data_IF_389447908993
#
_entry.id   IF_389447908993
#
_cell.length_a   1.000
_cell.length_b   1.000
_cell.length_c   1.000
_cell.angle_alpha   90.00
_cell.angle_beta   90.00
_cell.angle_gamma   90.00
#
_symmetry.space_group_name_H-M   'P 1'
#
loop_
_entity.id
_entity.type
_entity.pdbx_description
1 polymer ?
#
# COMPACT_ATOMS: atom_id res chain seq x y z
N UNK A 1 6.74 -5.41 28.81
CA UNK A 1 6.98 -6.23 27.65
C UNK A 1 7.66 -5.26 26.53
N UNK A 2 8.32 -5.39 26.13
CA UNK A 2 8.80 -4.24 24.52
C UNK A 2 8.27 -5.41 23.49
N UNK A 3 7.23 -5.29 22.96
CA UNK A 3 6.75 -5.90 21.45
C UNK A 3 7.37 -5.34 20.44
N UNK A 4 8.37 -6.44 20.30
CA UNK A 4 9.07 -6.78 19.06
C UNK A 4 8.09 -6.25 17.60
N UNK A 5 7.88 -5.20 17.18
CA UNK A 5 7.69 -4.55 16.15
C UNK A 5 8.49 -5.19 14.77
N UNK A 6 7.78 -6.43 14.12
CA UNK A 6 8.37 -6.61 12.87
C UNK A 6 7.77 -5.81 11.71
N UNK A 7 8.74 -4.79 11.55
CA UNK A 7 7.89 -3.79 10.19
C UNK A 7 7.45 -4.97 9.40
N UNK A 8 5.98 -5.13 9.10
CA UNK A 8 5.23 -6.18 7.99
C UNK A 8 5.30 -4.48 7.10
N UNK A 9 5.42 -5.32 5.59
CA UNK A 9 5.31 -4.55 4.67
C UNK A 9 3.73 -4.05 4.84
N UNK A 10 2.80 -3.18 4.38
CA UNK A 10 1.45 -2.60 4.65
C UNK A 10 1.20 -2.80 2.97
N UNK A 11 1.75 -3.57 2.44
CA UNK A 11 0.87 -3.36 0.91
C UNK A 11 0.47 -4.41 0.53
N UNK A 12 0.49 -5.52 1.18
CA UNK A 12 -0.06 -6.85 1.03
C UNK A 12 -1.91 -7.36 1.97
N UNK A 13 -2.33 -7.31 1.57
CA UNK A 13 -3.84 -7.94 2.05
C UNK A 13 -3.92 -8.87 3.22
N UNK A 14 -2.99 -9.50 3.41
CA UNK A 14 -2.55 -10.33 4.17
C UNK A 14 -1.75 -10.04 5.46
N UNK A 15 -0.47 -9.03 5.25
CA UNK A 15 -0.05 -8.35 6.51
C UNK A 15 -0.64 -7.78 6.85
N UNK A 16 -1.91 -6.74 6.21
CA UNK A 16 -2.84 -6.35 6.90
C UNK A 16 -3.55 -6.62 7.79
N UNK A 17 -4.30 -7.70 7.23
CA UNK A 17 -4.70 -8.48 8.17
C UNK A 17 -4.08 -9.23 9.67
N UNK A 18 -2.67 -9.26 9.52
CA UNK A 18 -2.30 -9.89 10.84
C UNK A 18 -1.53 -8.83 11.70
N UNK A 19 -1.31 -7.28 10.70
CA UNK A 19 -1.69 -6.12 11.49
C UNK A 19 -2.78 -5.92 12.54
N UNK A 20 -4.26 -6.20 11.62
CA UNK A 20 -5.07 -5.35 12.39
C UNK A 20 -5.08 -7.26 14.03
N UNK A 21 -5.13 -8.17 13.40
CA UNK A 21 -4.91 -9.45 14.25
C UNK A 21 -4.17 -8.58 15.84
N UNK A 22 -2.90 -8.33 15.48
CA UNK A 22 -1.90 -7.60 16.63
C UNK A 22 -2.79 -6.92 17.08
N UNK A 23 -3.12 -5.57 16.85
CA UNK A 23 -3.57 -5.02 16.98
C UNK A 23 -4.65 -4.78 17.89
N UNK A 24 -5.24 -5.74 17.59
CA UNK A 24 -6.62 -6.61 18.65
C UNK A 24 -6.54 -7.23 19.53
N UNK A 25 -5.34 -7.66 19.80
CA UNK A 25 -4.62 -8.57 20.98
C UNK A 25 -4.05 -7.66 21.93
N UNK A 26 -2.88 -6.52 20.80
CA UNK A 26 -2.21 -5.25 21.88
C UNK A 26 -3.49 -4.32 22.53
N UNK A 27 -4.64 -4.06 22.15
CA UNK A 27 -5.16 -3.11 22.93
C UNK A 27 -5.76 -4.33 24.28
N UNK A 28 -6.24 -5.49 24.14
CA UNK A 28 -6.58 -6.11 25.11
C UNK A 28 -5.60 -6.84 25.79
N UNK A 29 -4.55 -6.27 25.98
CA UNK A 29 -3.30 -6.84 26.13
C UNK A 29 -2.68 -8.59 26.30
N UNK A 30 -3.25 -9.32 25.14
CA UNK A 30 -3.63 -10.46 25.06
C UNK A 30 -4.95 -10.86 23.91
N UNK A 31 -4.99 -11.85 23.90
CA UNK A 31 -6.48 -12.52 23.25
C UNK A 31 -7.14 -12.87 24.02
N UNK A 32 -8.29 -12.30 24.36
CA UNK A 32 -9.24 -13.00 25.52
C UNK A 32 -9.75 -14.77 24.99
N UNK A 33 -9.66 -15.42 26.52
CA UNK A 33 -9.84 -16.16 26.74
C UNK A 33 -11.15 -17.35 25.80
N UNK A 34 -11.77 -16.69 25.29
CA UNK A 34 -13.07 -17.12 24.67
C UNK A 34 -12.80 -16.85 23.18
N UNK A 35 -11.58 -16.35 22.76
CA UNK A 35 -11.07 -16.03 21.31
C UNK A 35 -9.74 -17.02 20.78
N UNK A 36 -9.29 -17.43 22.09
CA UNK A 36 -8.04 -17.80 21.90
C UNK A 36 -7.77 -18.73 20.66
N UNK A 37 -8.74 -20.10 20.79
CA UNK A 37 -8.42 -20.70 19.72
C UNK A 37 -8.58 -20.21 17.91
N UNK A 38 -9.86 -19.31 17.97
CA UNK A 38 -9.96 -18.80 16.51
C UNK A 38 -8.52 -17.92 16.31
N UNK A 39 -8.69 -16.86 17.44
CA UNK A 39 -7.70 -16.11 16.83
C UNK A 39 -5.75 -17.06 16.53
N UNK A 40 -5.67 -17.74 16.98
CA UNK A 40 -4.64 -18.69 16.88
C UNK A 40 -5.14 -19.26 15.19
N UNK A 41 -6.48 -19.85 14.79
CA UNK A 41 -6.45 -20.73 13.65
C UNK A 41 -6.38 -19.50 12.59
N UNK A 42 -6.89 -18.29 13.06
CA UNK A 42 -6.79 -17.22 11.86
C UNK A 42 -5.55 -16.87 11.64
N UNK A 43 -4.89 -16.40 12.61
CA UNK A 43 -3.54 -16.12 12.83
C UNK A 43 -2.35 -17.00 11.66
N UNK A 44 -2.66 -18.07 12.21
CA UNK A 44 -1.73 -18.88 11.37
C UNK A 44 -2.34 -19.14 10.02
N UNK A 45 -3.39 -19.29 9.58
CA UNK A 45 -3.69 -18.91 8.60
C UNK A 45 -3.17 -18.20 7.78
N UNK A 46 -3.24 -16.74 8.08
CA UNK A 46 -2.79 -15.97 7.43
C UNK A 46 -0.96 -16.10 7.28
N UNK A 47 -0.32 -16.17 8.21
CA UNK A 47 1.24 -16.53 8.32
C UNK A 47 1.10 -17.47 7.39
N UNK A 48 0.34 -18.56 7.33
CA UNK A 48 0.80 -19.80 6.15
C UNK A 48 0.77 -19.28 4.64
N UNK A 49 0.10 -18.35 4.04
CA UNK A 49 -0.76 -17.72 3.20
C UNK A 49 0.62 -16.64 2.86
N UNK A 50 1.82 -16.26 3.83
CA UNK A 50 2.91 -15.29 3.52
C UNK A 50 3.67 -16.16 3.88
N UNK A 51 3.87 -17.21 3.29
CA UNK A 51 4.74 -18.13 3.58
C UNK A 51 5.80 -18.36 5.29
N UNK A 52 4.95 -17.77 5.75
CA UNK A 52 6.19 -17.62 7.02
C UNK A 52 5.94 -19.42 7.63
N UNK A 53 7.29 -19.56 8.18
CA UNK A 53 7.50 -21.45 8.72
C UNK A 53 7.14 -21.48 9.51
N UNK A 54 6.47 -22.67 10.03
CA UNK A 54 5.24 -23.07 11.08
C UNK A 54 6.01 -23.12 12.83
N UNK A 55 7.14 -23.22 12.58
CA UNK A 55 7.97 -22.92 13.73
C UNK A 55 7.72 -21.30 14.14
N UNK A 56 8.31 -20.75 13.33
CA UNK A 56 7.71 -19.58 13.31
C UNK A 56 6.57 -18.59 13.15
N UNK A 57 5.59 -19.72 13.17
CA UNK A 57 4.10 -19.13 13.35
C UNK A 57 3.72 -19.10 15.05
N UNK A 58 3.91 -20.79 14.96
CA UNK A 58 3.97 -20.90 16.98
C UNK A 58 4.54 -19.87 17.64
N UNK A 59 5.81 -19.22 17.57
CA UNK A 59 6.54 -18.42 18.20
C UNK A 59 5.50 -16.84 18.31
N UNK A 60 5.17 -16.54 17.00
CA UNK A 60 4.25 -15.55 16.84
C UNK A 60 3.08 -15.18 17.37
N UNK A 61 2.13 -16.61 17.74
CA UNK A 61 0.79 -16.93 18.11
C UNK A 61 1.15 -16.70 19.43
N UNK A 62 1.97 -17.68 20.31
CA UNK A 62 1.86 -17.17 22.00
C UNK A 62 2.22 -15.75 22.34
N UNK A 63 3.28 -14.94 21.48
CA UNK A 63 2.86 -13.86 22.07
C UNK A 63 1.81 -12.97 22.54
N UNK A 64 0.90 -13.53 22.09
CA UNK A 64 -0.95 -12.86 22.65
C UNK A 64 -1.84 -13.91 23.41
N UNK A 65 -1.01 -14.57 23.44
CA UNK A 65 -1.63 -15.83 24.40
C UNK A 65 -1.13 -16.51 25.56
N UNK A 66 -2.19 -16.82 26.63
CA UNK A 66 -1.54 -17.42 28.18
C UNK A 66 -0.69 -18.93 28.25
N UNK A 67 0.22 -18.84 28.64
CA UNK A 67 0.20 -19.69 28.84
C UNK A 67 -0.07 -21.43 29.10
N UNK A 68 -1.33 -21.84 29.42
CA UNK A 68 -2.24 -22.43 29.66
C UNK A 68 -2.67 -22.78 28.25
N UNK A 69 -2.59 -22.25 27.72
CA UNK A 69 -3.47 -22.45 25.96
C UNK A 69 -1.96 -22.99 25.16
N UNK A 70 -0.46 -23.03 25.56
CA UNK A 70 0.42 -23.01 24.61
C UNK A 70 0.34 -23.97 23.72
N UNK A 71 -0.19 -25.43 24.07
CA UNK A 71 0.06 -26.83 23.94
C UNK A 71 -1.11 -27.07 22.69
N UNK A 72 -2.13 -26.25 23.15
CA UNK A 72 -3.64 -26.35 22.40
C UNK A 72 -3.38 -25.16 21.36
N UNK A 73 -2.43 -24.33 21.33
CA UNK A 73 -2.19 -23.06 20.20
C UNK A 73 -1.56 -23.47 19.02
N UNK A 74 -0.16 -24.61 19.68
CA UNK A 74 0.76 -25.62 18.82
C UNK A 74 -0.18 -26.33 18.08
N UNK A 75 -1.33 -26.96 18.46
CA UNK A 75 -1.76 -28.28 18.17
C UNK A 75 -2.36 -27.32 16.46
N UNK A 76 -3.73 -26.52 16.99
CA UNK A 76 -3.96 -25.61 16.33
C UNK A 76 -3.01 -25.55 14.98
N UNK A 77 -2.16 -25.00 14.74
CA UNK A 77 -1.29 -24.27 14.03
C UNK A 77 -0.26 -25.78 13.22
N UNK A 78 -0.18 -26.39 13.99
CA UNK A 78 0.47 -27.43 13.15
C UNK A 78 -0.77 -28.28 12.17
N UNK A 79 -2.09 -28.01 12.78
CA UNK A 79 -3.12 -28.36 12.09
C UNK A 79 -3.77 -27.99 10.81
N UNK A 80 -3.26 -26.04 11.48
CA UNK A 80 -3.83 -25.15 9.99
C UNK A 80 -2.48 -25.70 9.28
N UNK A 81 -1.27 -26.05 9.17
CA UNK A 81 0.06 -25.93 8.49
C UNK A 81 0.26 -27.11 7.60
N UNK A 82 -0.52 -28.45 8.52
CA UNK A 82 -0.88 -29.31 7.30
C UNK A 82 -2.01 -29.29 6.87
N UNK A 83 -3.18 -29.43 6.96
CA UNK A 83 -4.28 -28.99 6.19
C UNK A 83 -4.20 -28.86 4.92
N UNK A 84 -4.28 -28.93 3.80
CA UNK A 84 -4.80 -29.19 2.28
C UNK A 84 -6.06 -27.92 2.12
N UNK A 85 -7.18 -28.03 3.11
CA UNK A 85 -8.35 -26.87 2.82
C UNK A 85 -7.84 -25.89 2.93
N UNK A 86 -8.42 -24.92 1.80
CA UNK A 86 -7.91 -23.50 1.71
C UNK A 86 -8.87 -22.80 2.53
N UNK A 87 -8.93 -22.44 3.97
CA UNK A 87 -9.82 -21.43 4.92
C UNK A 87 -9.60 -20.37 4.31
N UNK A 88 -11.16 -19.79 3.97
CA UNK A 88 -11.32 -18.37 3.49
C UNK A 88 -11.88 -17.39 4.37
N UNK A 89 -10.75 -16.46 5.40
CA UNK A 89 -11.54 -15.54 6.21
C UNK A 89 -11.93 -14.19 5.58
N UNK A 90 -13.33 -13.92 4.81
CA UNK A 90 -13.37 -12.81 4.80
C UNK A 90 -13.07 -11.00 6.31
N UNK A 91 -13.03 -10.12 5.72
CA UNK A 91 -12.92 -9.28 6.63
C UNK A 91 -14.02 -9.22 7.93
N UNK A 92 -15.01 -8.71 7.35
CA UNK A 92 -16.87 -8.89 7.75
C UNK A 92 -16.67 -10.27 8.58
N UNK A 93 -16.42 -11.65 8.23
CA UNK A 93 -16.24 -12.94 9.33
C UNK A 93 -14.98 -12.95 10.37
N UNK A 94 -13.92 -11.97 10.30
CA UNK A 94 -12.58 -11.79 11.00
C UNK A 94 -13.43 -11.34 12.23
N UNK A 95 -13.88 -10.00 11.94
CA UNK A 95 -14.24 -9.16 12.52
C UNK A 95 -15.48 -9.85 13.75
N UNK A 96 -16.28 -10.47 13.05
CA UNK A 96 -17.66 -11.06 13.86
C UNK A 96 -17.37 -12.00 14.89
N UNK A 97 -16.16 -13.16 14.31
CA UNK A 97 -15.67 -14.07 15.43
C UNK A 97 -14.70 -13.72 16.85
N UNK A 98 -13.83 -12.14 15.97
CA UNK A 98 -13.34 -12.08 17.23
C UNK A 98 -14.14 -11.03 18.04
N UNK A 99 -15.16 -10.43 17.93
CA UNK A 99 -16.03 -9.32 18.67
C UNK A 99 -15.01 -8.15 18.41
N UNK A 100 -14.94 -7.96 16.92
CA UNK A 100 -14.28 -6.55 16.86
C UNK A 100 -15.25 -5.52 17.09
N UNK A 101 -14.48 -4.43 18.40
CA UNK A 101 -15.41 -3.35 18.66
C UNK A 101 -15.23 -2.20 17.36
N UNK A 102 -15.85 -1.39 17.42
CA UNK A 102 -16.57 -0.10 16.49
C UNK A 102 -14.87 0.34 16.59
N UNK A 103 -14.13 0.71 17.58
CA UNK A 103 -13.07 1.15 17.63
C UNK A 103 -11.83 -0.03 16.76
N UNK A 104 -11.89 -0.77 16.55
CA UNK A 104 -11.01 -2.38 16.01
C UNK A 104 -11.12 -1.54 14.92
N UNK A 105 -12.48 -1.49 14.09
CA UNK A 105 -13.04 -1.48 12.81
C UNK A 105 -12.47 -0.22 12.31
N UNK A 106 -12.79 0.82 13.06
CA UNK A 106 -12.18 1.82 12.55
C UNK A 106 -10.86 2.57 12.39
N UNK A 107 -9.91 1.57 13.11
CA UNK A 107 -8.57 1.93 13.19
C UNK A 107 -7.48 0.67 12.22
N UNK A 108 -8.70 0.07 11.56
CA UNK A 108 -8.06 -0.85 10.51
C UNK A 108 -7.55 -0.75 9.77
N UNK A 109 -6.31 -1.52 9.27
CA UNK A 109 -6.01 -1.61 8.27
C UNK A 109 -6.61 -1.99 6.79
N UNK A 110 -7.41 -3.22 7.11
CA UNK A 110 -7.97 -4.30 6.15
C UNK A 110 -8.82 -3.59 5.42
N UNK A 111 -9.93 -2.66 6.38
CA UNK A 111 -10.89 -2.14 5.69
C UNK A 111 -11.96 -3.32 5.64
N UNK A 112 -12.73 -3.04 7.05
CA UNK A 112 -13.42 -4.45 7.54
C UNK A 112 -15.57 -3.96 7.05
N UNK A 113 -15.28 -2.49 6.53
CA UNK A 113 -16.99 -1.94 5.90
C UNK A 113 -16.97 -1.89 4.92
N UNK A 114 -18.09 -1.66 3.96
CA UNK A 114 -18.22 -1.91 2.55
C UNK A 114 -17.77 0.03 2.32
N UNK A 115 -17.92 0.90 3.19
CA UNK A 115 -17.26 1.99 3.13
C UNK A 115 -16.39 2.22 3.42
N UNK A 116 -15.68 1.56 4.25
CA UNK A 116 -14.03 2.01 4.01
C UNK A 116 -13.14 1.07 2.66
N UNK A 117 -14.01 0.27 2.33
CA UNK A 117 -13.35 -0.07 1.38
C UNK A 117 -13.27 0.49 0.11
N UNK A 118 -14.89 1.05 -0.19
CA UNK A 118 -15.32 2.10 -1.09
C UNK A 118 -14.07 3.47 -1.24
N UNK A 119 -13.87 3.69 0.64
CA UNK A 119 -13.16 5.05 0.35
C UNK A 119 -11.46 4.54 0.04
N UNK A 120 -10.67 3.39 0.69
CA UNK A 120 -9.63 2.89 -0.01
C UNK A 120 -9.50 3.04 -1.62
N UNK A 121 -10.71 2.66 -2.36
CA UNK A 121 -10.80 2.57 -3.49
C UNK A 121 -10.40 3.79 -4.12
N UNK A 122 -11.11 4.77 -3.74
CA UNK A 122 -11.19 5.98 -4.60
C UNK A 122 -9.95 6.78 -3.67
N UNK A 123 -9.33 6.71 -2.82
CA UNK A 123 -7.96 7.27 -2.53
C UNK A 123 -6.69 6.47 -3.55
N UNK A 124 -6.76 4.95 -4.24
CA UNK A 124 -6.20 4.37 -4.84
C UNK A 124 -5.93 4.97 -6.23
N UNK A 125 -7.21 5.24 -6.66
CA UNK A 125 -7.58 5.81 -8.01
C UNK A 125 -6.97 7.10 -7.85
N UNK A 126 -7.49 8.05 -7.10
CA UNK A 126 -6.77 9.36 -7.07
C UNK A 126 -5.38 9.76 -6.98
N UNK A 127 -4.69 8.20 -6.44
CA UNK A 127 -2.97 8.27 -6.13
C UNK A 127 -2.59 7.94 -7.44
N UNK A 128 -3.41 6.88 -8.24
CA UNK A 128 -2.57 6.97 -9.42
C UNK A 128 -2.71 7.99 -10.53
N UNK A 129 -3.97 8.45 -10.62
CA UNK A 129 -4.06 9.34 -11.81
C UNK A 129 -3.30 10.47 -11.09
N UNK A 130 -2.81 11.14 -10.11
CA UNK A 130 -2.16 11.89 -9.86
C UNK A 130 -0.68 11.28 -9.87
N UNK A 131 -0.01 10.15 -9.59
CA UNK A 131 1.16 10.04 -10.67
C UNK A 131 1.11 9.71 -12.04
N UNK A 132 0.06 9.61 -12.88
CA UNK A 132 -0.39 9.75 -14.32
C UNK A 132 0.21 10.96 -14.34
N UNK A 133 -0.57 12.17 -13.99
CA UNK A 133 -1.01 13.30 -13.75
C UNK A 133 0.55 14.07 -13.89
N UNK A 134 0.95 13.87 -13.04
CA UNK A 134 2.66 13.89 -12.43
C UNK A 134 3.79 13.57 -13.63
N UNK A 135 3.45 12.25 -14.08
CA UNK A 135 4.82 12.07 -15.20
C UNK A 135 4.12 13.07 -16.75
N UNK A 136 2.96 12.94 -16.71
CA UNK A 136 2.31 13.94 -18.45
C UNK A 136 3.49 15.04 -17.81
N UNK A 137 2.96 15.82 -16.49
CA UNK A 137 3.41 16.96 -16.27
C UNK A 137 5.19 17.30 -16.64
N UNK A 138 5.73 16.06 -16.22
CA UNK A 138 7.54 15.48 -16.29
C UNK A 138 7.58 16.02 -17.59
N UNK A 139 7.07 14.96 -18.35
CA UNK A 139 7.38 14.84 -19.85
C UNK A 139 6.77 16.29 -20.83
N UNK A 140 5.88 16.97 -20.06
CA UNK A 140 5.60 18.41 -20.77
C UNK A 140 7.05 19.16 -20.49
N UNK A 141 6.91 19.22 -19.41
CA UNK A 141 8.25 20.27 -19.07
C UNK A 141 9.72 19.66 -19.50
N UNK A 142 10.34 18.41 -19.87
CA UNK A 142 11.04 17.89 -20.96
C UNK A 142 10.89 18.41 -22.14
N UNK A 143 10.29 18.29 -22.72
CA UNK A 143 9.70 18.36 -24.35
C UNK A 143 9.64 20.48 -24.47
N UNK A 144 9.31 20.75 -23.58
CA UNK A 144 9.38 22.81 -23.36
C UNK A 144 10.95 22.81 -23.65
N UNK A 145 11.41 22.30 -22.78
CA UNK A 145 12.89 22.24 -22.31
C UNK A 145 13.82 22.18 -23.61
N UNK A 146 13.95 20.47 -24.27
CA UNK A 146 14.31 20.40 -25.16
C UNK A 146 14.00 21.51 -26.32
N UNK A 147 12.68 21.67 -26.63
CA UNK A 147 12.36 23.13 -27.57
C UNK A 147 12.89 24.20 -27.28
N UNK A 148 13.16 24.46 -26.04
CA UNK A 148 13.97 25.75 -25.34
C UNK A 148 15.24 25.71 -25.79
N UNK A 149 16.06 24.78 -25.67
CA UNK A 149 17.33 24.32 -26.04
C UNK A 149 18.18 24.61 -27.22
N UNK A 150 17.43 23.75 -28.50
CA UNK A 150 16.87 23.39 -29.88
C UNK A 150 17.17 24.63 -30.49
N UNK A 151 15.93 25.45 -30.03
CA UNK A 151 15.83 27.02 -30.46
C UNK A 151 17.09 27.81 -30.11
N UNK A 152 17.30 27.90 -29.00
CA UNK A 152 18.67 28.62 -28.43
C UNK A 152 20.00 28.34 -28.93
N UNK A 153 20.28 27.38 -29.76
CA UNK A 153 21.06 26.95 -30.28
C UNK A 153 20.91 27.22 -32.04
N UNK A 154 20.01 27.66 -32.45
CA UNK A 154 19.74 27.61 -33.72
C UNK A 154 18.66 29.02 -33.87
N UNK A 155 19.03 30.27 -33.22
CA UNK A 155 18.59 31.59 -33.01
C UNK A 155 18.24 32.05 -34.56
N UNK A 156 19.06 32.03 -35.69
CA UNK A 156 19.50 32.68 -36.90
C UNK A 156 18.31 31.54 -37.79
N UNK A 157 17.72 30.51 -37.48
CA UNK A 157 16.75 29.97 -38.15
C UNK A 157 15.38 30.64 -38.41
N UNK A 158 14.69 30.61 -39.44
CA UNK A 158 13.32 31.47 -39.37
C UNK A 158 12.21 30.48 -38.56
N UNK A 159 11.57 31.41 -38.03
CA UNK A 159 10.39 30.51 -37.54
C UNK A 159 9.75 29.78 -37.61
N UNK A 160 9.46 29.52 -39.15
CA UNK A 160 8.69 28.50 -39.65
C UNK A 160 9.89 27.00 -40.41
N UNK A 161 10.74 27.48 -40.50
CA UNK A 161 11.76 26.12 -40.58
C UNK A 161 11.73 25.15 -39.13
N UNK A 162 12.20 26.02 -37.82
CA UNK A 162 12.07 25.60 -36.65
C UNK A 162 10.70 25.09 -35.88
N UNK A 163 9.59 25.55 -36.60
CA UNK A 163 8.04 25.04 -36.42
C UNK A 163 8.22 24.04 -37.10
N UNK A 164 8.68 23.72 -38.34
CA UNK A 164 8.46 21.77 -39.03
C UNK A 164 9.55 21.37 -38.31
N UNK A 165 10.78 21.79 -37.90
CA UNK A 165 11.52 20.56 -37.22
C UNK A 165 11.19 20.05 -35.97
N UNK A 166 10.47 20.97 -35.13
CA UNK A 166 10.09 20.62 -34.05
C UNK A 166 8.73 20.07 -33.75
N UNK A 167 8.15 20.16 -35.09
CA UNK A 167 6.45 19.65 -35.06
C UNK A 167 5.36 20.38 -34.15
N UNK A 168 5.76 21.90 -34.02
CA UNK A 168 4.83 22.76 -33.08
C UNK A 168 4.34 24.05 -34.15
N UNK A 169 3.89 24.82 -33.23
CA UNK A 169 3.27 25.66 -34.26
C UNK A 169 3.84 26.95 -34.21
N UNK A 170 4.53 28.15 -35.22
CA UNK A 170 5.51 29.35 -35.47
C UNK A 170 5.27 29.97 -34.01
N UNK A 171 3.54 30.17 -34.21
CA UNK A 171 3.37 31.55 -32.81
C UNK A 171 4.41 30.73 -31.14
N UNK A 172 4.39 29.51 -30.87
CA UNK A 172 5.07 28.72 -30.06
C UNK A 172 6.88 29.35 -30.39
N UNK A 173 7.13 28.90 -31.25
CA UNK A 173 8.81 29.19 -31.54
C UNK A 173 9.12 30.99 -31.22
N UNK A 174 8.13 32.03 -32.33
CA UNK A 174 7.83 33.34 -31.89
C UNK A 174 7.74 33.73 -30.47
N UNK A 175 7.32 33.01 -29.90
CA UNK A 175 7.19 33.12 -28.42
C UNK A 175 8.67 32.67 -27.32
N UNK A 176 9.09 31.38 -27.90
CA UNK A 176 10.48 30.96 -27.03
C UNK A 176 11.55 31.57 -27.64
N UNK A 177 11.76 32.57 -28.68
CA UNK A 177 12.69 32.98 -29.02
C UNK A 177 12.43 34.59 -28.65
N UNK A 178 11.44 34.83 -28.37
CA UNK A 178 11.46 36.26 -27.46
C UNK A 178 12.26 36.15 -26.25
N UNK A 179 11.21 35.60 -25.17
CA UNK A 179 11.78 34.65 -23.98
C UNK A 179 13.20 34.52 -24.01
N UNK A 180 14.21 33.90 -24.73
CA UNK A 180 15.42 33.85 -25.11
C UNK A 180 16.24 35.03 -24.99
N UNK A 181 15.74 36.13 -25.84
CA UNK A 181 16.34 37.50 -25.92
C UNK A 181 15.68 38.19 -25.27
N UNK A 182 15.19 38.21 -24.08
CA UNK A 182 15.09 38.84 -23.23
C UNK A 182 15.59 38.47 -22.07
N UNK A 183 16.10 36.91 -21.97
CA UNK A 183 17.47 36.24 -20.61
C UNK A 183 18.41 36.76 -21.56
N UNK A 184 18.82 36.93 -22.64
CA UNK A 184 20.49 37.79 -23.47
C UNK A 184 20.43 39.07 -23.09
N UNK A 185 19.56 39.78 -22.67
CA UNK A 185 19.45 41.00 -22.31
C UNK A 185 19.31 41.63 -20.89
N UNK A 186 18.93 40.59 -20.28
CA UNK A 186 19.24 41.55 -18.39
C UNK A 186 20.70 40.86 -17.92
#
# INVERSE_FOLDING_TARGET
MKINTFPMPTKSRYKRILRDLHNYAARRKGCPKGHRAIYTHITAIFLKRILVPEEAAVERVKQYIDRDFFDEAEEIVRNAYASKTQYMYTNARIAALLDFQEYDIKNSFSAYTVEQKQAARVKSVKSYDAKRYAENRANIQEKRQQRYEYVKSHMDFTAASLAEELGCSIRTIKSVKAVIRQQEKG
#
